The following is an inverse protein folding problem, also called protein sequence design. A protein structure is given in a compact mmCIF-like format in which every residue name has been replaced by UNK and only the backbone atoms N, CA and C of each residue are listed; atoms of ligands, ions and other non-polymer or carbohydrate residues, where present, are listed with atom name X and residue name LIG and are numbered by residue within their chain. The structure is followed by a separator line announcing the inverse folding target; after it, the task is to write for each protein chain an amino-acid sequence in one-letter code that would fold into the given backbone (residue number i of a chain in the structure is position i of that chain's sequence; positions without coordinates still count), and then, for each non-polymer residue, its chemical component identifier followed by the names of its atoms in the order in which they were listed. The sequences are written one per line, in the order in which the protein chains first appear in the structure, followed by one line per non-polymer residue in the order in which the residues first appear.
data_IF_672096377903
#
_entry.id   IF_672096377903
#
_cell.length_a   1.000
_cell.length_b   1.000
_cell.length_c   1.000
_cell.angle_alpha   90.00
_cell.angle_beta   90.00
_cell.angle_gamma   90.00
#
_symmetry.space_group_name_H-M   'P 1'
#
loop_
_entity.id
_entity.type
_entity.pdbx_description
1 polymer ?
#
# COMPACT_ATOMS: atom_id res chain seq x y z
N UNK A 1 27.62 -10.01 16.54
CA UNK A 1 26.19 -11.44 16.45
C UNK A 1 25.62 -11.15 14.84
N UNK A 2 26.04 -11.64 13.78
CA UNK A 2 25.03 -10.96 12.42
C UNK A 2 23.81 -11.61 12.82
N UNK A 3 22.83 -10.51 12.51
CA UNK A 3 21.04 -11.33 13.09
C UNK A 3 20.78 -12.24 11.93
N UNK A 4 20.73 -13.36 11.94
CA UNK A 4 19.55 -14.07 11.54
C UNK A 4 18.33 -13.78 10.29
N UNK A 5 18.86 -13.14 9.19
CA UNK A 5 17.04 -12.97 8.36
C UNK A 5 16.50 -14.13 8.13
N UNK A 6 15.30 -13.79 8.72
CA UNK A 6 14.27 -15.33 8.61
C UNK A 6 13.09 -14.97 7.98
N UNK A 7 13.16 -15.55 6.59
CA UNK A 7 12.59 -15.34 5.47
C UNK A 7 10.61 -15.56 6.58
N UNK A 8 9.19 -14.91 5.81
CA UNK A 8 7.97 -15.73 5.95
C UNK A 8 7.74 -16.01 4.92
N UNK A 9 6.23 -17.24 4.70
CA UNK A 9 5.73 -16.97 3.63
C UNK A 9 4.15 -16.22 3.91
N UNK A 10 4.35 -14.94 2.43
CA UNK A 10 3.51 -14.10 2.57
C UNK A 10 2.16 -14.79 2.02
N UNK A 11 2.12 -16.06 1.24
CA UNK A 11 1.02 -16.23 1.21
C UNK A 11 -0.03 -17.18 2.38
N UNK A 12 1.16 -17.39 3.40
CA UNK A 12 0.92 -17.87 4.82
C UNK A 12 0.49 -16.99 5.39
N UNK A 13 0.92 -15.67 5.74
CA UNK A 13 0.46 -14.76 6.17
C UNK A 13 -0.44 -14.33 6.09
N UNK A 14 -1.09 -13.76 4.66
CA UNK A 14 -2.37 -13.41 3.95
C UNK A 14 -2.97 -13.99 4.59
N UNK A 15 -3.02 -15.48 4.24
CA UNK A 15 -4.39 -16.70 4.82
C UNK A 15 -4.95 -16.52 6.10
N UNK A 16 -3.08 -16.96 6.96
CA UNK A 16 -3.67 -16.54 8.95
C UNK A 16 -4.52 -15.26 9.01
N UNK A 17 -4.12 -14.22 8.54
CA UNK A 17 -4.86 -12.39 8.27
C UNK A 17 -6.16 -12.86 7.93
N UNK A 18 -6.69 -13.77 6.93
CA UNK A 18 -7.85 -13.68 6.39
C UNK A 18 -8.54 -14.81 7.23
N UNK A 19 -7.94 -15.91 8.10
CA UNK A 19 -8.71 -16.58 9.06
C UNK A 19 -9.15 -15.73 10.18
N UNK A 20 -7.73 -15.15 10.62
CA UNK A 20 -8.42 -14.43 12.06
C UNK A 20 -9.03 -13.07 11.95
N UNK A 21 -9.36 -12.25 10.75
CA UNK A 21 -10.05 -11.36 10.97
C UNK A 21 -10.84 -11.72 9.70
N UNK A 22 -11.93 -12.63 9.55
CA UNK A 22 -12.79 -12.64 7.81
C UNK A 22 -13.41 -11.06 8.03
N UNK A 23 -14.01 -11.41 6.63
CA UNK A 23 -14.91 -9.79 6.48
C UNK A 23 -14.64 -8.73 6.29
N UNK A 24 -13.48 -8.45 7.61
CA UNK A 24 -13.12 -6.83 7.96
C UNK A 24 -12.48 -6.06 6.59
N UNK A 25 -11.46 -6.58 5.92
CA UNK A 25 -10.92 -5.73 4.65
C UNK A 25 -11.52 -5.62 3.97
N UNK A 26 -11.96 -4.90 2.91
CA UNK A 26 -12.27 -5.05 1.48
C UNK A 26 -11.09 -4.93 0.52
N UNK A 27 -10.19 -4.73 0.77
CA UNK A 27 -8.90 -5.31 0.13
C UNK A 27 -8.44 -7.06 -0.05
N UNK A 28 -8.88 -7.49 -1.71
CA UNK A 28 -9.25 -8.86 -1.55
C UNK A 28 -7.84 -9.59 -1.79
N UNK A 29 -7.88 -10.96 -1.39
CA UNK A 29 -6.78 -11.86 -1.58
C UNK A 29 -5.92 -11.40 -2.38
N UNK A 30 -6.30 -11.40 -3.60
CA UNK A 30 -5.89 -11.41 -4.55
C UNK A 30 -5.02 -10.01 -4.72
N UNK A 31 -5.16 -8.49 -4.13
CA UNK A 31 -4.62 -7.86 -4.58
C UNK A 31 -3.69 -7.81 -3.00
N UNK A 32 -3.98 -8.34 -2.28
CA UNK A 32 -2.90 -8.41 -0.70
C UNK A 32 -1.40 -9.25 -1.42
N UNK A 33 -2.07 -10.32 -1.77
CA UNK A 33 -0.49 -11.03 -2.92
C UNK A 33 -0.01 -10.22 -3.43
N UNK A 34 -0.78 -9.53 -5.01
CA UNK A 34 -0.35 -8.24 -5.44
C UNK A 34 0.63 -7.52 -4.67
N UNK A 35 -0.10 -7.09 -3.60
CA UNK A 35 0.82 -5.98 -2.60
C UNK A 35 2.22 -6.70 -2.34
N UNK A 36 1.58 -7.70 -1.77
CA UNK A 36 2.93 -8.15 -0.91
C UNK A 36 4.42 -8.66 -1.94
N UNK A 37 4.00 -9.33 -2.79
CA UNK A 37 4.87 -9.14 -4.23
C UNK A 37 6.09 -7.97 -4.42
N UNK A 38 5.97 -6.72 -3.79
CA UNK A 38 6.54 -5.75 -3.81
C UNK A 38 7.01 -5.16 -2.07
N UNK A 39 6.62 -6.17 -1.37
CA UNK A 39 6.78 -5.93 0.02
C UNK A 39 8.32 -7.47 0.30
N UNK A 40 9.53 -7.30 1.28
CA UNK A 40 9.73 -8.90 1.68
C UNK A 40 8.95 -9.07 2.70
N UNK A 41 9.13 -10.10 2.91
CA UNK A 41 8.41 -10.81 4.42
C UNK A 41 9.53 -11.25 5.16
N UNK A 42 9.81 -10.66 6.42
CA UNK A 42 10.64 -11.29 7.37
C UNK A 42 10.04 -11.15 8.77
N UNK A 43 10.48 -12.22 9.57
CA UNK A 43 10.27 -12.60 10.90
C UNK A 43 11.14 -11.80 11.97
N UNK A 44 12.22 -11.17 11.43
CA UNK A 44 13.04 -10.77 11.99
C UNK A 44 13.92 -8.90 11.35
N UNK A 45 13.41 -7.99 12.17
CA UNK A 45 13.67 -6.81 12.06
C UNK A 45 14.81 -6.40 11.11
N UNK A 46 14.58 -5.64 10.05
CA UNK A 46 15.78 -5.06 8.90
C UNK A 46 15.61 -3.62 8.80
N UNK A 47 16.81 -3.44 8.26
CA UNK A 47 16.18 -1.46 7.95
C UNK A 47 16.10 -1.66 6.48
N UNK A 48 15.47 -1.09 5.81
CA UNK A 48 14.67 -1.01 4.49
C UNK A 48 15.75 -0.24 4.07
N UNK A 49 16.07 0.37 2.36
CA UNK A 49 16.75 0.95 1.70
C UNK A 49 16.54 2.98 2.10
N UNK A 50 15.49 3.30 2.40
CA UNK A 50 15.42 4.20 3.10
C UNK A 50 15.52 4.61 5.04
N UNK A 51 16.46 3.49 5.27
CA UNK A 51 16.66 3.58 6.96
C UNK A 51 15.68 3.39 8.29
N UNK A 52 14.51 2.83 7.50
CA UNK A 52 13.51 2.66 8.46
C UNK A 52 13.40 1.14 9.01
N UNK A 53 13.10 0.91 9.92
CA UNK A 53 13.27 -0.44 10.49
C UNK A 53 11.78 -0.93 10.59
N UNK A 54 11.76 -1.93 9.57
CA UNK A 54 11.11 -2.81 9.01
C UNK A 54 10.81 -4.45 9.41
N UNK A 55 9.91 -4.87 9.76
CA UNK A 55 9.61 -6.34 9.79
C UNK A 55 7.98 -6.98 9.33
N UNK A 56 8.05 -8.01 9.12
CA UNK A 56 6.84 -8.90 8.41
C UNK A 56 7.19 -8.42 7.27
N UNK A 57 5.76 -8.53 6.60
CA UNK A 57 5.37 -7.85 5.42
C UNK A 57 5.41 -6.39 5.27
N UNK A 58 6.53 -5.69 5.25
CA UNK A 58 6.58 -4.25 4.81
C UNK A 58 5.98 -3.26 6.47
N UNK A 59 5.84 -3.55 7.23
CA UNK A 59 5.24 -3.02 8.78
C UNK A 59 6.40 -2.41 9.03
N UNK A 60 6.20 -1.10 9.55
CA UNK A 60 7.24 -0.37 10.12
C UNK A 60 6.63 0.42 11.63
N UNK A 61 5.91 0.37 12.22
CA UNK A 61 4.90 0.69 13.29
C UNK A 61 5.86 -0.19 14.51
N UNK A 62 6.15 1.10 15.29
CA UNK A 62 6.56 -0.28 16.75
C UNK A 62 7.52 -1.20 16.25
N UNK A 63 8.25 -0.99 15.83
CA UNK A 63 8.91 -2.34 15.28
C UNK A 63 10.16 -2.74 16.94
N UNK A 64 10.15 -3.61 17.89
CA UNK A 64 11.07 -4.01 18.27
C UNK A 64 12.09 -4.85 17.93
N UNK A 65 13.40 -5.35 18.39
CA UNK A 65 14.56 -5.43 18.19
C UNK A 65 14.15 -7.11 18.37
N UNK A 66 13.49 -7.69 17.86
CA UNK A 66 13.24 -9.55 18.38
C UNK A 66 12.48 -10.24 16.99
N UNK A 67 12.80 -11.49 17.13
CA UNK A 67 11.95 -12.43 16.72
C UNK A 67 10.49 -11.95 16.50
N UNK A 68 9.65 -12.10 15.46
CA UNK A 68 8.26 -12.01 15.40
C UNK A 68 7.19 -13.11 15.21
N UNK A 69 6.57 -13.92 15.80
CA UNK A 69 5.46 -15.08 15.20
C UNK A 69 4.80 -14.75 13.86
N UNK A 70 4.12 -15.70 13.35
CA UNK A 70 3.92 -15.64 12.21
C UNK A 70 2.62 -15.09 12.72
N UNK A 71 1.34 -15.11 13.73
CA UNK A 71 0.16 -14.91 14.05
C UNK A 71 0.80 -13.13 14.50
N UNK A 72 1.82 -12.70 14.83
CA UNK A 72 2.02 -11.39 15.04
C UNK A 72 2.51 -10.36 13.66
N UNK A 73 2.67 -10.76 12.80
CA UNK A 73 2.97 -10.32 11.50
C UNK A 73 1.79 -10.43 10.77
N UNK A 74 0.68 -11.39 11.00
CA UNK A 74 -0.60 -11.35 10.57
C UNK A 74 -1.41 -10.40 10.91
N UNK A 75 -1.50 -10.61 12.35
CA UNK A 75 -2.25 -9.00 12.97
C UNK A 75 -1.39 -8.01 11.96
N UNK A 76 0.31 -7.45 12.02
CA UNK A 76 0.60 -6.55 11.63
C UNK A 76 -0.05 -6.09 10.31
N UNK A 77 0.56 -6.94 9.20
CA UNK A 77 -0.02 -6.87 7.96
C UNK A 77 -1.87 -6.83 7.59
N UNK A 78 -2.78 -7.00 8.79
CA UNK A 78 -4.24 -7.06 8.56
C UNK A 78 -4.16 -5.36 9.34
N UNK A 79 -3.42 -5.07 10.45
CA UNK A 79 -3.80 -3.85 11.00
C UNK A 79 -3.14 -2.24 10.26
N UNK A 80 -1.79 -3.26 9.10
CA UNK A 80 -1.68 -2.01 8.27
C UNK A 80 -2.50 -1.77 6.84
N UNK A 81 -3.27 -2.47 6.47
CA UNK A 81 -4.27 -2.29 5.30
C UNK A 81 -5.18 -1.83 5.65
N UNK A 82 -6.25 -2.25 6.95
CA UNK A 82 -6.83 -1.47 7.71
C UNK A 82 -6.90 0.13 8.04
N UNK A 83 -5.65 0.86 8.56
CA UNK A 83 -5.62 1.77 8.38
C UNK A 83 -5.15 2.93 6.81
N UNK A 84 -4.40 1.38 5.98
CA UNK A 84 -4.72 2.27 4.62
C UNK A 84 -6.09 2.42 3.84
N UNK A 85 -6.91 1.43 3.97
CA UNK A 85 -8.44 1.35 3.64
C UNK A 85 -9.16 2.20 4.60
N UNK A 86 -9.07 2.82 5.71
CA UNK A 86 -9.49 3.70 6.52
C UNK A 86 -8.87 5.33 6.21
N UNK A 87 -7.93 5.51 5.58
CA UNK A 87 -7.53 6.72 4.91
C UNK A 87 -8.65 6.75 3.62
N UNK A 88 -7.73 5.66 2.88
CA UNK A 88 -8.77 5.80 1.58
C UNK A 88 -10.19 6.13 1.20
N UNK A 89 -10.92 5.27 2.41
CA UNK A 89 -12.59 5.82 2.69
C UNK A 89 -12.01 7.68 3.02
N UNK A 90 -12.01 7.35 3.92
CA UNK A 90 -11.90 9.22 4.52
C UNK A 90 -11.27 10.34 3.57
N UNK A 91 -10.01 9.94 2.77
CA UNK A 91 -9.50 11.28 2.44
C UNK A 91 -9.62 11.32 0.58
N UNK A 92 -10.06 9.77 0.06
CA UNK A 92 -10.15 9.75 -1.35
C UNK A 92 -11.48 9.17 -1.74
N UNK A 93 -12.57 9.45 -1.10
CA UNK A 93 -13.99 8.81 -1.51
C UNK A 93 -14.31 7.38 -1.90
N UNK A 94 -13.33 6.28 -0.91
CA UNK A 94 -13.00 4.98 -1.13
C UNK A 94 -14.43 4.50 -1.04
N UNK A 95 -15.22 4.77 -0.10
CA UNK A 95 -16.68 4.03 -0.28
C UNK A 95 -16.95 3.82 -1.43
N UNK A 96 -16.86 4.86 -2.83
CA UNK A 96 -17.27 5.19 -3.85
C UNK A 96 -16.81 4.50 -5.06
N UNK A 97 -15.37 4.52 -4.85
CA UNK A 97 -14.28 3.73 -5.82
C UNK A 97 -14.65 2.40 -6.69
N UNK A 98 -14.57 2.37 -7.15
CA UNK A 98 -14.07 0.30 -7.95
C UNK A 98 -13.60 -0.36 -7.19
N UNK A 99 -13.64 -1.41 -6.64
CA UNK A 99 -13.46 -2.49 -6.61
C UNK A 99 -11.52 -2.52 -6.41
N UNK A 100 -10.80 -2.49 -7.81
CA UNK A 100 -9.27 -2.44 -8.29
C UNK A 100 -9.49 -1.11 -7.41
N UNK A 101 -9.84 0.16 -7.90
CA UNK A 101 -9.39 1.34 -7.56
C UNK A 101 -9.40 1.78 -6.53
N UNK A 102 -10.18 1.09 -5.46
CA UNK A 102 -9.54 0.92 -4.37
C UNK A 102 -8.88 0.37 -3.48
N UNK A 103 -8.32 -0.98 -4.12
CA UNK A 103 -7.48 -1.54 -3.96
C UNK A 103 -6.17 -1.02 -4.37
N UNK A 104 -5.94 -0.27 -5.51
CA UNK A 104 -5.00 0.55 -5.64
C UNK A 104 -4.42 1.29 -4.92
N UNK A 105 -5.58 2.74 -4.55
CA UNK A 105 -5.03 3.54 -3.36
C UNK A 105 -4.98 3.07 -2.47
N UNK A 106 -5.32 1.72 -1.83
CA UNK A 106 -5.11 1.56 -0.53
C UNK A 106 -2.94 0.57 -0.41
N UNK A 107 -2.87 0.22 -1.74
CA UNK A 107 -1.62 -0.22 -2.07
C UNK A 107 -0.46 0.67 -2.07
N UNK A 108 -1.24 2.13 -2.67
CA UNK A 108 -0.29 3.57 -2.45
C UNK A 108 -0.63 3.93 -1.25
N UNK A 109 -1.76 4.16 -0.69
CA UNK A 109 -1.26 4.56 0.95
C UNK A 109 -0.79 3.77 2.05
N UNK A 110 -0.43 2.07 1.77
CA UNK A 110 0.43 1.13 2.29
C UNK A 110 1.67 1.65 1.90
N UNK A 111 2.36 2.10 0.96
CA UNK A 111 3.69 2.51 0.18
C UNK A 111 4.05 3.46 0.89
N UNK A 112 3.52 4.68 0.16
CA UNK A 112 3.81 6.06 1.00
C UNK A 112 2.94 6.87 2.10
N UNK A 113 2.13 6.56 2.57
CA UNK A 113 1.39 6.37 3.51
C UNK A 113 0.19 7.63 2.96
N UNK A 114 -0.93 7.90 3.68
CA UNK A 114 -1.83 8.65 3.91
C UNK A 114 -1.62 10.08 3.12
N UNK A 115 -0.65 10.69 3.94
CA UNK A 115 -0.64 12.01 3.89
C UNK A 115 0.63 12.34 2.22
N UNK A 116 1.48 11.16 2.29
CA UNK A 116 2.11 11.13 1.19
C UNK A 116 0.75 10.93 -0.25
N UNK A 117 0.15 10.36 -0.28
CA UNK A 117 -0.76 10.23 -1.57
C UNK A 117 -1.58 10.86 -1.50
N UNK A 118 -2.07 11.80 -0.29
CA UNK A 118 -2.93 12.77 -0.22
C UNK A 118 -2.43 14.03 -0.52
N UNK A 119 -1.09 14.59 -0.30
CA UNK A 119 -0.39 15.98 0.09
C UNK A 119 1.15 15.80 -0.77
N UNK A 120 1.28 16.80 -1.42
CA UNK A 120 2.93 17.03 -1.32
C UNK A 120 3.32 18.80 -1.35
N UNK A 121 4.97 19.01 -1.47
CA UNK A 121 5.30 20.21 -0.96
C UNK A 121 5.30 20.80 -2.16
N UNK A 122 4.87 22.13 -2.94
CA UNK A 122 5.10 22.87 -3.94
C UNK A 122 6.63 23.69 -4.04
N UNK A 123 6.57 23.93 -5.28
CA UNK A 123 8.26 24.79 -5.74
C UNK A 123 8.33 26.13 -4.15
N UNK A 124 7.05 26.19 -3.67
CA UNK A 124 6.92 27.49 -2.87
C UNK A 124 6.66 27.11 -1.26
N UNK A 125 7.40 25.68 -1.14
CA UNK A 125 7.48 24.83 0.15
C UNK A 125 5.95 25.59 0.50
N UNK A 126 4.70 25.04 0.20
CA UNK A 126 3.61 25.22 0.43
C UNK A 126 2.46 23.67 0.45
N UNK A 127 2.42 23.05 1.19
CA UNK A 127 1.41 21.87 1.47
C UNK A 127 0.07 22.27 0.05
N UNK A 128 0.17 21.00 -0.51
CA UNK A 128 -0.94 21.14 -1.57
C UNK A 128 -1.44 19.71 -1.58
N UNK A 129 -2.70 19.34 -2.30
CA UNK A 129 -3.22 18.45 -2.76
C UNK A 129 -2.70 17.89 -3.59
N UNK A 130 -2.65 16.66 -3.98
CA UNK A 130 -2.06 15.94 -5.13
C UNK A 130 -3.25 15.74 -6.14
N UNK A 131 -2.87 15.86 -7.94
CA UNK A 131 -3.81 15.74 -8.56
C UNK A 131 -4.60 14.02 -8.33
N UNK A 132 -3.82 13.67 -7.90
CA UNK A 132 -4.93 11.89 -7.50
C UNK A 132 -5.89 12.15 -6.46
N UNK A 133 -5.34 13.41 -5.67
CA UNK A 133 -6.59 13.47 -4.43
C UNK A 133 -7.94 14.41 -5.25
N UNK A 134 -7.59 15.47 -5.95
CA UNK A 134 -8.75 15.72 -6.99
C UNK A 134 -9.36 15.39 -7.96
N UNK A 135 -9.10 14.23 -8.36
CA UNK A 135 -9.59 13.05 -9.38
C UNK A 135 -10.49 12.38 -8.14
N UNK A 136 -9.79 12.07 -7.04
CA UNK A 136 -10.98 10.80 -6.45
C UNK A 136 -12.28 11.90 -5.89
N UNK A 137 -11.65 13.19 -5.22
CA UNK A 137 -13.11 14.21 -5.26
C UNK A 137 -14.17 14.50 -5.92
N UNK A 138 -13.29 14.49 -7.30
CA UNK A 138 -13.95 14.57 -8.28
C UNK A 138 -14.62 12.95 -9.01
N UNK A 139 -14.73 11.88 -8.41
CA UNK A 139 -15.05 10.60 -8.76
C UNK A 139 -14.46 10.40 -10.06
N UNK A 140 -13.54 10.91 -10.92
CA UNK A 140 -12.77 10.63 -12.23
C UNK A 140 -11.52 9.44 -11.46
N UNK A 141 -12.51 7.84 -11.45
CA UNK A 141 -11.39 7.00 -11.09
C UNK A 141 -10.44 6.59 -12.35
N UNK A 142 -10.75 6.39 -13.48
CA UNK A 142 -9.69 6.87 -14.58
C UNK A 142 -8.77 7.51 -14.18
N UNK A 143 -8.86 8.67 -13.77
CA UNK A 143 -7.69 10.02 -13.53
C UNK A 143 -6.93 9.13 -11.77
N UNK A 144 -7.95 8.86 -11.40
CA UNK A 144 -7.32 8.10 -10.16
C UNK A 144 -6.12 7.25 -10.33
N UNK A 145 -6.48 5.85 -11.75
CA UNK A 145 -5.56 5.46 -11.53
C UNK A 145 -3.97 5.74 -12.71
N UNK A 146 -4.80 6.50 -13.61
CA UNK A 146 -3.40 7.31 -14.47
C UNK A 146 -2.47 8.04 -13.69
N UNK A 147 -2.93 9.10 -12.30
CA UNK A 147 -1.96 9.27 -11.50
C UNK A 147 -1.18 8.49 -10.56
N UNK A 148 -1.28 7.23 -10.12
CA UNK A 148 -0.96 6.62 -8.88
C UNK A 148 0.92 6.71 -9.80
N UNK A 149 1.31 7.04 -10.87
CA UNK A 149 2.81 6.95 -11.80
C UNK A 149 3.34 8.21 -10.97
N UNK A 150 2.33 9.04 -10.26
CA UNK A 150 3.44 10.31 -9.40
C UNK A 150 4.14 10.01 -8.62
N UNK A 151 3.90 8.94 -8.10
CA UNK A 151 4.27 8.30 -6.73
C UNK A 151 5.34 7.22 -6.76
N UNK A 152 6.28 7.95 -7.17
CA UNK A 152 7.91 6.76 -7.71
C UNK A 152 8.52 7.17 -7.24
N UNK A 153 9.19 8.02 -6.28
CA UNK A 153 10.12 9.03 -5.29
C UNK A 153 10.17 8.05 -3.92
N UNK A 154 11.48 7.61 -3.79
CA UNK A 154 11.72 7.29 -2.06
C UNK A 154 13.38 8.30 -2.18
N UNK A 155 12.97 8.76 -0.56
CA UNK A 155 14.02 10.28 0.19
C UNK A 155 14.31 10.99 -1.28
N UNK A 156 13.12 11.35 -2.24
CA UNK A 156 13.02 12.34 -3.37
C UNK A 156 13.92 12.44 -4.50
N UNK A 157 14.08 10.46 -4.18
CA UNK A 157 14.81 10.32 -5.64
C UNK A 157 13.58 9.16 -6.64
N UNK A 158 13.93 9.42 -7.73
CA UNK A 158 12.85 8.23 -8.24
C UNK A 158 13.67 6.78 -8.28
N UNK A 159 13.06 6.02 -8.01
CA UNK A 159 13.09 4.57 -7.91
C UNK A 159 12.52 3.98 -8.78
N UNK A 160 13.49 2.71 -9.58
CA UNK A 160 13.07 1.82 -10.55
C UNK A 160 11.55 1.09 -9.92
N UNK A 161 11.73 0.58 -8.56
CA UNK A 161 11.05 -0.15 -8.19
C UNK A 161 9.76 -0.21 -7.84
N UNK A 162 9.76 1.23 -7.88
CA UNK A 162 8.50 1.95 -7.15
C UNK A 162 7.94 2.23 -8.76
N UNK A 163 8.76 2.29 -9.82
CA UNK A 163 8.42 3.00 -11.18
C UNK A 163 7.31 1.48 -11.11
N UNK A 164 8.17 0.34 -10.97
CA UNK A 164 7.79 -0.93 -11.55
C UNK A 164 6.05 -0.97 -10.74
N UNK A 165 6.42 -0.75 -9.58
CA UNK A 165 5.18 -0.93 -8.40
C UNK A 165 3.47 -0.46 -8.96
N UNK A 166 4.39 0.97 -9.62
CA UNK A 166 3.19 2.04 -9.91
C UNK A 166 2.88 1.44 -11.08
N UNK A 167 2.92 1.31 -12.38
CA UNK A 167 2.70 0.51 -13.20
C UNK A 167 1.99 -0.28 -13.08
N UNK A 168 2.28 -0.91 -12.53
CA UNK A 168 1.41 -2.80 -12.02
C UNK A 168 0.45 -2.78 -12.07
N UNK A 169 0.15 -1.33 -10.44
CA UNK A 169 -0.99 -1.26 -9.89
C UNK A 169 -1.90 0.02 -11.01
N UNK A 170 -1.55 0.42 -11.84
CA UNK A 170 -1.90 1.48 -12.54
C UNK A 170 -2.71 0.80 -13.63
N UNK A 171 -1.90 -0.37 -14.01
CA UNK A 171 -2.52 -1.58 -14.99
C UNK A 171 -3.83 -2.36 -14.02
N UNK A 172 -3.74 -2.69 -13.26
CA UNK A 172 -4.92 -3.28 -11.85
C UNK A 172 -5.49 -2.13 -12.08
N UNK A 173 -5.64 -1.39 -11.67
CA UNK A 173 -6.67 0.24 -11.32
C UNK A 173 -7.97 -0.28 -12.82
N UNK A 174 -6.78 -0.04 -13.85
CA UNK A 174 -8.03 0.16 -15.26
C UNK A 174 -8.42 -1.09 -15.57
N UNK A 175 -7.88 -2.31 -14.85
CA UNK A 175 -8.46 -3.21 -15.47
C UNK A 175 -10.28 -3.44 -14.60
N UNK A 176 -10.20 -2.37 -13.83
CA UNK A 176 -11.81 -3.00 -13.29
C UNK A 176 -12.81 -2.59 -14.09
N UNK A 177 -13.66 -3.99 -14.00
CA UNK A 177 -14.53 -3.79 -15.38
C UNK A 177 -15.48 -2.19 -15.12
N UNK A 178 -15.70 -1.60 -13.76
CA UNK A 178 -16.88 -0.19 -13.88
C UNK A 178 -16.12 0.88 -14.64
N UNK A 179 -14.38 0.74 -14.99
CA UNK A 179 -13.44 1.46 -15.56
C UNK A 179 -13.58 0.79 -17.44
N UNK A 180 -13.19 -0.14 -17.65
CA UNK A 180 -13.47 -0.82 -19.26
C UNK A 180 -14.76 -0.74 -19.51
N UNK A 181 -15.73 -0.18 -18.80
CA UNK A 181 -16.88 -0.01 -19.57
C UNK A 181 -17.38 1.06 -20.05
N UNK A 182 -16.65 2.36 -19.88
CA UNK A 182 -17.20 3.29 -20.10
C UNK A 182 -16.51 3.63 -21.41
N UNK A 183 -17.35 3.52 -22.63
CA UNK A 183 -17.05 3.77 -24.30
C UNK A 183 -17.32 5.74 -24.11
#
# INVERSE_FOLDING_TARGET
MKKRIIACSTAAIISLAATLWPQTLRTSPEAQLKMAKYEDCRKTPYYCPAGVLTVGIGSTSKVENREYAEGEIAERWFNDLLRAEKCVNREFKGTSAPQKVFESMTDGTLNVGCTGLGWYTNGKGQKVRTTLWRHAQAGNWKGVCERLTDFVNSAGKRSQGLVNRREDFKAWCLSDPAIKGVK
#
